data_IF_195193006744
#
_entry.id   IF_195193006744
#
_cell.length_a   1.000
_cell.length_b   1.000
_cell.length_c   1.000
_cell.angle_alpha   90.00
_cell.angle_beta   90.00
_cell.angle_gamma   90.00
#
_symmetry.space_group_name_H-M   'P 1'
#
loop_
_entity.id
_entity.type
_entity.pdbx_description
1 polymer ?
#
# COMPACT_ATOMS: atom_id res chain seq x y z
N UNK A 1 25.68 -0.54 -14.34
CA UNK A 1 24.35 -0.28 -13.76
C UNK A 1 25.20 0.54 -12.85
N UNK A 2 25.45 2.20 -13.07
CA UNK A 2 25.83 3.43 -12.30
C UNK A 2 24.22 3.88 -11.45
N UNK A 3 24.85 3.28 -10.51
CA UNK A 3 23.69 4.15 -9.09
C UNK A 3 23.94 5.45 -9.32
N UNK A 4 22.75 6.11 -9.59
CA UNK A 4 22.51 7.64 -9.86
C UNK A 4 22.67 8.10 -8.08
N UNK A 5 23.53 8.89 -7.31
CA UNK A 5 23.02 9.19 -6.04
C UNK A 5 22.35 9.93 -5.78
N UNK A 6 21.37 10.53 -6.42
CA UNK A 6 20.43 11.16 -6.44
C UNK A 6 18.99 10.74 -6.63
N UNK A 7 18.51 9.77 -7.35
CA UNK A 7 17.48 9.01 -6.80
C UNK A 7 16.65 8.61 -6.17
N UNK A 8 15.45 9.24 -5.48
CA UNK A 8 14.61 8.75 -4.07
C UNK A 8 14.10 7.17 -4.31
N UNK A 9 13.39 6.83 -3.23
CA UNK A 9 12.56 5.68 -3.58
C UNK A 9 11.52 6.51 -4.34
N UNK A 10 11.02 7.42 -3.91
CA UNK A 10 9.51 7.68 -4.77
C UNK A 10 9.94 7.56 -6.22
N UNK A 11 11.02 8.66 -6.54
CA UNK A 11 11.38 8.49 -8.04
C UNK A 11 11.44 7.31 -8.58
N UNK A 12 12.34 6.45 -8.25
CA UNK A 12 12.12 4.91 -9.18
C UNK A 12 10.76 4.35 -9.07
N UNK A 13 9.76 4.40 -7.97
CA UNK A 13 8.75 3.75 -8.00
C UNK A 13 7.77 4.23 -8.82
N UNK A 14 7.98 5.36 -9.15
CA UNK A 14 6.99 6.17 -10.12
C UNK A 14 7.64 6.22 -11.47
N UNK A 15 9.18 5.93 -11.86
CA UNK A 15 9.77 5.97 -12.71
C UNK A 15 8.80 4.56 -13.35
N UNK A 16 8.63 3.66 -12.84
CA UNK A 16 7.70 2.02 -13.26
C UNK A 16 6.51 2.16 -13.69
N UNK A 17 5.86 3.23 -13.48
CA UNK A 17 4.14 3.06 -13.62
C UNK A 17 3.93 3.62 -14.78
N UNK A 18 3.31 2.82 -15.20
CA UNK A 18 1.62 2.46 -14.85
C UNK A 18 1.98 0.95 -14.53
N UNK A 19 1.72 0.29 -13.38
CA UNK A 19 1.83 -0.81 -12.77
C UNK A 19 0.92 -1.61 -12.98
N UNK A 20 0.30 -2.38 -14.16
CA UNK A 20 -1.02 -3.84 -14.26
C UNK A 20 -0.73 -4.47 -12.98
N UNK A 21 -2.16 -4.71 -12.62
CA UNK A 21 -2.50 -5.65 -11.74
C UNK A 21 -2.87 -6.83 -12.52
N UNK A 22 -2.28 -7.84 -12.37
CA UNK A 22 -2.87 -8.98 -12.94
C UNK A 22 -3.07 -9.88 -11.51
N UNK A 23 -2.71 -9.44 -10.84
CA UNK A 23 -3.21 -10.68 -9.67
C UNK A 23 -3.21 -10.22 -8.23
N UNK A 24 -4.62 -9.70 -7.32
CA UNK A 24 -4.88 -9.36 -6.08
C UNK A 24 -5.10 -10.47 -5.15
N UNK A 25 -4.75 -10.77 -4.10
CA UNK A 25 -5.22 -11.29 -2.98
C UNK A 25 -5.15 -10.95 -1.48
N UNK A 26 -6.05 -11.53 -0.47
CA UNK A 26 -5.36 -11.43 0.52
C UNK A 26 -5.29 -12.43 1.45
N UNK A 27 -4.23 -12.37 1.88
CA UNK A 27 -3.96 -13.59 2.92
C UNK A 27 -4.17 -13.78 4.56
N UNK A 28 -3.95 -14.77 5.33
CA UNK A 28 -4.35 -14.74 6.64
C UNK A 28 -3.34 -13.57 7.54
N UNK A 29 -3.87 -12.69 8.55
CA UNK A 29 -3.76 -11.86 8.79
C UNK A 29 -3.38 -10.67 8.15
N UNK A 30 -5.03 -10.24 7.43
CA UNK A 30 -4.92 -9.29 6.16
C UNK A 30 -4.02 -8.61 5.51
N UNK A 31 -3.30 -9.81 4.90
CA UNK A 31 -1.96 -9.24 3.96
C UNK A 31 -2.52 -9.36 2.55
N UNK A 32 -2.35 -7.74 2.35
CA UNK A 32 -2.89 -7.24 0.93
C UNK A 32 -1.55 -8.01 -0.36
N UNK A 33 -1.80 -8.96 -1.03
CA UNK A 33 -0.69 -8.75 -2.14
C UNK A 33 -1.19 -8.48 -3.70
N UNK A 34 -0.49 -7.39 -3.87
CA UNK A 34 -0.75 -7.22 -5.77
C UNK A 34 0.42 -7.35 -6.47
N UNK A 35 0.20 -8.30 -7.63
CA UNK A 35 1.31 -8.26 -8.47
C UNK A 35 1.11 -8.00 -10.06
N UNK A 36 1.91 -7.84 -10.58
CA UNK A 36 1.69 -7.63 -12.34
C UNK A 36 3.07 -8.58 -12.70
N UNK A 37 3.16 -8.01 -14.04
CA UNK A 37 4.09 -8.19 -14.92
C UNK A 37 5.58 -7.59 -14.32
N UNK A 38 6.69 -8.42 -13.61
CA UNK A 38 7.87 -8.11 -13.62
C UNK A 38 8.07 -7.22 -12.11
N UNK A 39 6.58 -6.88 -11.42
CA UNK A 39 6.66 -6.11 -10.26
C UNK A 39 5.62 -6.93 -8.75
N UNK A 40 5.71 -7.06 -7.86
CA UNK A 40 4.50 -7.51 -7.27
C UNK A 40 4.58 -6.56 -5.73
N UNK A 41 3.53 -6.30 -5.00
CA UNK A 41 3.69 -5.57 -3.66
C UNK A 41 3.00 -6.49 -2.47
N UNK A 42 3.57 -6.45 -1.36
CA UNK A 42 3.29 -7.36 -0.11
C UNK A 42 3.10 -6.13 0.98
N UNK A 43 1.43 -6.14 1.58
CA UNK A 43 1.37 -4.99 2.30
C UNK A 43 0.98 -5.86 4.02
N UNK A 44 1.83 -5.95 4.47
CA UNK A 44 1.66 -6.75 6.13
C UNK A 44 1.57 -5.67 6.75
N UNK A 45 1.38 -4.51 6.63
CA UNK A 45 1.24 -3.42 7.56
C UNK A 45 -0.12 -2.99 7.56
N UNK A 46 -0.66 -2.08 8.13
CA UNK A 46 -2.09 -1.01 8.08
C UNK A 46 -2.23 -0.47 6.60
N UNK A 47 -3.38 -1.06 6.16
CA UNK A 47 -3.72 -0.54 4.71
C UNK A 47 -5.20 0.16 4.86
N UNK A 48 -5.38 0.78 4.03
CA UNK A 48 -7.46 1.17 3.73
C UNK A 48 -7.30 1.76 2.32
N UNK A 49 -8.15 0.70 1.46
CA UNK A 49 -8.47 1.29 0.42
C UNK A 49 -9.91 2.02 0.32
N UNK A 50 -9.91 3.15 -0.66
CA UNK A 50 -11.30 4.12 -0.88
C UNK A 50 -11.35 4.27 -2.10
N UNK A 51 -12.52 4.61 -3.12
CA UNK A 51 -13.05 5.18 -3.93
C UNK A 51 -14.47 4.76 -3.96
N UNK A 52 -14.99 5.54 -5.59
CA UNK A 52 -16.46 5.34 -5.50
C UNK A 52 -17.10 4.18 -5.34
N UNK A 53 -18.13 4.05 -4.22
CA UNK A 53 -18.48 2.78 -3.94
C UNK A 53 -17.15 1.80 -2.97
N UNK A 54 -16.20 2.23 -2.95
CA UNK A 54 -15.18 1.21 -2.27
C UNK A 54 -14.53 1.96 -0.98
N UNK A 55 -14.60 1.06 0.47
CA UNK A 55 -14.25 1.50 1.48
C UNK A 55 -13.77 -0.15 2.36
N UNK A 56 -12.33 -0.46 2.32
CA UNK A 56 -11.62 -1.47 2.89
C UNK A 56 -10.60 -1.37 3.54
N UNK A 57 -10.89 -1.33 4.83
CA UNK A 57 -9.65 -1.22 5.86
C UNK A 57 -9.45 -3.06 5.86
N UNK A 58 -8.01 -3.06 6.65
CA UNK A 58 -7.34 -4.34 6.75
C UNK A 58 -8.16 -5.01 7.83
N UNK A 59 -8.62 -4.33 8.70
CA UNK A 59 -9.93 -5.56 9.71
C UNK A 59 -11.34 -4.94 9.35
N UNK A 60 -11.35 -4.78 8.13
CA UNK A 60 -12.91 -4.37 8.02
C UNK A 60 -13.61 -3.39 9.29
N UNK A 61 -13.12 -2.66 9.63
CA UNK A 61 -13.76 -1.92 10.97
C UNK A 61 -14.61 -0.80 10.21
N UNK A 62 -16.20 -1.18 9.79
CA UNK A 62 -16.97 -0.22 9.33
C UNK A 62 -17.82 -0.09 10.84
N UNK A 63 -17.24 0.42 11.95
CA UNK A 63 -17.74 1.01 12.91
C UNK A 63 -19.03 0.36 13.89
N UNK A 64 -18.88 -1.19 13.27
CA UNK A 64 -19.97 -2.41 13.51
C UNK A 64 -19.25 -3.16 14.29
N UNK A 65 -19.33 -3.52 15.50
CA UNK A 65 -18.81 -4.34 16.17
C UNK A 65 -19.79 -5.63 16.05
N UNK A 66 -19.57 -6.27 15.33
CA UNK A 66 -20.17 -7.45 15.63
C UNK A 66 -19.57 -8.77 15.84
N UNK A 67 -19.83 -9.54 16.56
CA UNK A 67 -18.86 -10.55 17.01
C UNK A 67 -18.62 -11.68 16.16
N UNK A 68 -18.99 -11.76 14.48
CA UNK A 68 -18.70 -12.25 13.52
C UNK A 68 -17.99 -11.28 12.41
N UNK A 69 -16.58 -11.30 12.62
CA UNK A 69 -15.92 -10.50 12.17
C UNK A 69 -15.70 -11.12 10.46
N UNK A 70 -16.77 -10.36 9.35
CA UNK A 70 -16.34 -11.19 8.04
C UNK A 70 -14.99 -10.71 7.47
N UNK A 71 -14.37 -11.37 8.05
CA UNK A 71 -12.70 -11.37 7.37
C UNK A 71 -12.57 -10.96 5.64
N UNK A 72 -12.12 -9.84 5.71
CA UNK A 72 -11.52 -9.81 4.44
C UNK A 72 -11.09 -10.89 3.52
N UNK A 73 -11.32 -11.29 2.17
CA UNK A 73 -11.14 -12.39 1.49
C UNK A 73 -10.50 -11.98 -0.11
N UNK A 74 -9.97 -12.72 -0.85
CA UNK A 74 -9.01 -12.11 -1.75
C UNK A 74 -10.46 -11.63 -2.86
N UNK A 75 -11.81 -12.04 -2.70
CA UNK A 75 -12.87 -11.90 -3.54
C UNK A 75 -13.36 -10.18 -2.95
N UNK A 76 -12.89 -9.60 -2.15
CA UNK A 76 -13.25 -8.67 -2.03
C UNK A 76 -12.35 -7.22 -2.84
N UNK A 77 -11.13 -8.05 -3.10
CA UNK A 77 -10.40 -7.44 -3.79
C UNK A 77 -10.10 -7.71 -5.46
N UNK A 78 -10.85 -9.13 -5.96
CA UNK A 78 -11.03 -9.43 -7.80
C UNK A 78 -11.43 -7.92 -8.18
N UNK A 79 -12.13 -7.21 -7.68
CA UNK A 79 -12.71 -6.20 -8.92
C UNK A 79 -10.67 -5.08 -9.21
N UNK A 80 -9.96 -4.92 -8.72
CA UNK A 80 -8.65 -4.96 -8.94
C UNK A 80 -7.71 -5.11 -10.64
N UNK A 81 -8.21 -6.70 -10.20
CA UNK A 81 -7.53 -6.89 -11.49
C UNK A 81 -8.24 -6.32 -12.86
N UNK A 82 -7.15 -6.09 -13.82
CA UNK A 82 -6.77 -5.28 -15.14
C UNK A 82 -6.62 -3.94 -14.62
N UNK A 83 -6.83 -3.42 -13.25
CA UNK A 83 -6.33 -1.88 -13.01
C UNK A 83 -4.85 -1.92 -12.75
N UNK A 84 -4.85 -0.13 -12.88
CA UNK A 84 -3.39 -0.21 -12.95
C UNK A 84 -2.90 0.68 -12.18
N UNK A 85 -2.04 0.86 -11.13
CA UNK A 85 -1.41 1.97 -10.26
C UNK A 85 -0.98 3.19 -11.46
N UNK A 86 -1.05 3.83 -11.29
CA UNK A 86 -1.10 5.41 -11.99
C UNK A 86 -0.45 6.45 -11.38
N UNK A 87 -0.21 6.79 -9.97
CA UNK A 87 0.07 7.44 -9.12
C UNK A 87 0.37 7.05 -8.26
N UNK A 88 1.57 7.33 -7.17
CA UNK A 88 1.97 7.33 -6.14
C UNK A 88 2.17 8.96 -5.18
N UNK A 89 1.59 9.41 -4.58
CA UNK A 89 1.82 10.12 -3.42
C UNK A 89 2.61 9.68 -2.34
N UNK A 90 3.51 10.34 -1.58
CA UNK A 90 4.33 10.27 -0.61
C UNK A 90 5.64 11.30 -0.31
N UNK A 91 6.63 10.96 0.61
CA UNK A 91 7.38 11.40 0.92
C UNK A 91 8.76 10.94 -0.02
N UNK A 92 9.80 11.32 -0.43
CA UNK A 92 10.93 10.78 -0.99
C UNK A 92 11.17 9.58 -0.45
N UNK A 93 11.29 9.50 1.08
CA UNK A 93 11.41 8.21 1.38
C UNK A 93 10.56 7.07 1.59
N UNK A 94 9.29 7.06 0.62
CA UNK A 94 7.98 6.71 0.86
C UNK A 94 7.52 6.40 1.78
N UNK A 95 7.09 6.67 3.14
CA UNK A 95 6.50 7.03 4.30
C UNK A 95 5.11 7.55 4.03
N UNK A 96 4.66 6.15 4.79
CA UNK A 96 2.82 6.10 4.69
C UNK A 96 2.61 6.62 2.95
N UNK A 97 2.53 5.80 1.24
CA UNK A 97 2.34 6.39 0.62
C UNK A 97 1.39 5.57 0.47
N UNK A 98 0.52 6.65 -0.81
CA UNK A 98 -1.01 6.58 -1.39
C UNK A 98 -0.74 6.05 -2.84
N UNK A 99 -1.06 5.09 -3.00
CA UNK A 99 -0.83 4.25 -4.26
C UNK A 99 -2.29 5.00 -5.36
N UNK A 100 -2.20 5.53 -6.32
CA UNK A 100 -3.55 5.91 -6.85
C UNK A 100 -3.86 4.65 -8.09
N UNK A 101 -4.93 3.77 -7.52
CA UNK A 101 -5.23 3.25 -9.20
C UNK A 101 -6.72 3.49 -9.86
N UNK A 102 -6.49 3.52 -10.73
CA UNK A 102 -7.13 3.41 -11.92
C UNK A 102 -8.95 3.45 -11.58
N UNK A 103 -9.26 4.41 -12.45
CA UNK A 103 -11.03 4.30 -11.79
C UNK A 103 -11.04 5.06 -9.92
N UNK A 104 -10.83 5.73 -10.09
CA UNK A 104 -10.40 6.81 -8.45
C UNK A 104 -10.43 6.19 -7.49
N UNK A 105 -9.56 4.87 -7.03
CA UNK A 105 -8.90 4.35 -5.95
C UNK A 105 -7.77 4.66 -5.32
N UNK A 106 -7.93 4.56 -4.57
CA UNK A 106 -6.89 5.11 -3.22
C UNK A 106 -6.47 3.52 -2.77
N UNK A 107 -4.93 3.54 -2.17
CA UNK A 107 -4.77 2.30 -1.83
C UNK A 107 -3.55 3.16 -0.86
N UNK A 108 -4.01 3.33 0.72
CA UNK A 108 -3.00 4.38 1.20
C UNK A 108 -2.36 3.26 2.61
N UNK A 109 -0.97 3.27 2.85
CA UNK A 109 -0.41 2.05 3.62
C UNK A 109 -0.10 3.04 4.91
N UNK A 110 0.02 2.63 5.91
CA UNK A 110 0.06 3.06 7.07
C UNK A 110 1.32 1.91 7.70
N UNK A 111 2.30 2.14 7.98
CA UNK A 111 3.41 1.31 8.37
C UNK A 111 3.47 1.85 9.25
N UNK A 112 3.06 0.97 10.75
CA UNK A 112 3.34 1.24 12.57
C UNK A 112 4.55 0.53 12.96
N UNK A 113 5.41 -0.17 12.19
CA UNK A 113 6.67 -0.71 13.14
C UNK A 113 7.68 -0.85 11.69
N UNK A 114 8.70 -1.29 12.12
CA UNK A 114 9.69 -1.90 11.19
C UNK A 114 9.85 -3.62 11.49
N UNK A 115 8.73 -3.64 11.78
CA UNK A 115 8.38 -5.57 12.00
C UNK A 115 7.44 -5.85 10.98
N UNK A 116 6.59 -4.97 10.89
CA UNK A 116 5.39 -4.97 9.20
C UNK A 116 5.58 -3.91 8.12
N UNK A 117 6.66 -4.13 7.51
CA UNK A 117 7.05 -3.17 6.33
C UNK A 117 6.02 -3.19 5.16
N UNK A 118 5.87 -2.69 5.15
CA UNK A 118 5.40 -2.88 3.00
C UNK A 118 6.52 -2.72 1.97
N UNK A 119 6.30 -4.00 1.08
CA UNK A 119 7.47 -4.09 0.05
C UNK A 119 7.25 -4.25 -1.12
N UNK A 120 7.73 -3.80 -1.96
CA UNK A 120 7.45 -2.96 -2.96
C UNK A 120 8.25 -3.72 -4.33
N UNK A 121 8.31 -4.76 -4.64
CA UNK A 121 9.40 -5.28 -5.80
C UNK A 121 9.36 -4.88 -7.38
N UNK A 122 10.37 -4.06 -8.00
CA UNK A 122 10.26 -3.56 -9.47
C UNK A 122 11.49 -4.22 -10.02
N UNK A 123 11.54 -4.67 -11.14
CA UNK A 123 12.68 -4.90 -11.73
C UNK A 123 14.24 -4.20 -11.70
N UNK A 124 14.67 -5.74 -11.05
CA UNK A 124 16.18 -5.65 -10.48
C UNK A 124 15.74 -4.49 -9.15
N UNK A 125 15.01 -3.75 -8.70
CA UNK A 125 14.96 -3.43 -7.19
C UNK A 125 14.02 -3.82 -6.61
N UNK A 126 14.43 -3.69 -5.06
CA UNK A 126 13.05 -4.00 -3.90
C UNK A 126 13.48 -2.54 -2.73
N UNK A 127 11.59 -2.47 -3.05
CA UNK A 127 11.90 -0.80 -2.18
C UNK A 127 11.12 -1.84 -0.78
N UNK A 128 11.76 -1.13 0.30
CA UNK A 128 11.02 -1.75 1.45
C UNK A 128 10.36 -0.31 2.46
N UNK A 129 9.56 -0.21 2.51
CA UNK A 129 9.02 1.22 3.51
C UNK A 129 8.95 0.91 5.08
N UNK A 130 9.32 1.18 5.91
CA UNK A 130 9.05 1.28 7.37
C UNK A 130 8.18 2.78 8.21
N UNK A 131 8.12 2.19 8.95
CA UNK A 131 7.52 3.31 9.83
C UNK A 131 8.41 4.43 9.97
N UNK A 132 7.86 5.73 9.51
CA UNK A 132 8.56 6.77 9.25
C UNK A 132 8.94 7.45 11.17
N UNK A 133 10.26 7.72 10.99
CA UNK A 133 10.37 8.40 12.08
C UNK A 133 11.19 9.86 12.10
N UNK A 134 10.68 10.86 13.17
CA UNK A 134 11.21 12.06 12.75
C UNK A 134 12.86 12.31 13.09
N UNK A 135 13.36 13.78 13.07
CA UNK A 135 15.02 13.79 13.06
C UNK A 135 15.85 12.98 14.61
N UNK A 136 14.39 13.02 15.48
CA UNK A 136 14.83 12.79 17.16
C UNK A 136 14.92 10.97 16.82
N UNK A 137 14.65 10.27 15.56
CA UNK A 137 14.20 8.81 15.75
C UNK A 137 13.01 8.47 16.17
N UNK A 138 12.11 9.35 16.52
CA UNK A 138 10.60 9.05 17.13
C UNK A 138 9.56 8.33 16.34
N UNK A 139 8.87 7.30 16.37
CA UNK A 139 7.33 7.63 14.98
C UNK A 139 6.83 8.43 15.20
N UNK A 140 6.81 8.42 13.33
CA UNK A 140 5.86 9.74 13.22
C UNK A 140 4.10 9.29 13.38
N UNK A 141 3.67 10.14 14.43
CA UNK A 141 2.48 9.79 14.70
C UNK A 141 1.35 9.68 13.64
N UNK A 142 0.14 8.58 14.09
CA UNK A 142 -1.21 7.89 13.06
C UNK A 142 -1.62 9.26 12.42
N UNK A 143 -1.53 9.13 11.15
CA UNK A 143 -3.14 9.86 10.48
C UNK A 143 -4.16 9.64 11.60
N UNK A 144 -4.86 10.30 12.03
CA UNK A 144 -6.50 9.74 13.02
C UNK A 144 -7.27 9.48 11.94
N UNK A 145 -7.67 8.02 12.22
CA UNK A 145 -8.66 7.72 11.23
C UNK A 145 -9.75 7.93 11.69
N UNK A 146 -10.57 9.35 10.61
CA UNK A 146 -11.56 9.66 10.78
C UNK A 146 -11.39 11.76 11.36
N UNK A 147 -10.38 12.22 10.91
CA UNK A 147 -10.66 13.49 10.53
C UNK A 147 -11.13 13.84 9.36
N UNK A 148 -12.43 14.44 9.02
CA UNK A 148 -13.32 15.29 7.80
C UNK A 148 -13.26 16.61 8.59
#
# INVERSE_FOLDING_TARGET
>A
MTYREEESMLDIATSELPLRITFAAIEPDPILTLSGKKWSSNYVCDWLMRGPGIYLDRYNYNNIVTPDEELLTSKDVEFLLGREIIGITSTPDMINPTFHISGEVDLTIYAETDIDPWVLSLPDITLVGSMGRDENGNPLPKPQAGVQ
#
